data_IF_592054669521
#
_entry.id   IF_592054669521
#
_cell.length_a   1.000
_cell.length_b   1.000
_cell.length_c   1.000
_cell.angle_alpha   90.00
_cell.angle_beta   90.00
_cell.angle_gamma   90.00
#
_symmetry.space_group_name_H-M   'P 1'
#
loop_
_entity.id
_entity.type
_entity.pdbx_description
1 polymer ?
#
# COMPACT_ATOMS: atom_id res chain seq x y z
N UNK A 1 54.60 9.88 9.27
CA UNK A 1 54.29 9.46 8.33
C UNK A 1 53.37 8.05 9.25
N UNK A 2 52.63 8.20 9.67
CA UNK A 2 51.65 7.35 10.44
C UNK A 2 50.71 7.73 9.82
N UNK A 3 49.45 6.75 9.29
CA UNK A 3 47.96 7.14 8.78
C UNK A 3 47.12 6.45 10.04
N UNK A 4 46.80 7.71 10.14
CA UNK A 4 45.54 7.49 11.40
C UNK A 4 44.50 7.10 10.91
N UNK A 5 43.97 5.91 11.09
CA UNK A 5 43.13 4.82 10.40
C UNK A 5 41.64 5.90 10.61
N UNK A 6 41.59 6.18 9.32
CA UNK A 6 39.99 7.03 8.57
C UNK A 6 38.53 5.73 8.80
N UNK A 7 38.97 4.54 8.99
CA UNK A 7 37.87 3.17 8.96
C UNK A 7 36.76 3.51 10.28
N UNK A 8 37.55 3.97 11.78
CA UNK A 8 36.70 3.71 12.74
C UNK A 8 35.55 4.65 13.25
N UNK A 9 35.41 6.19 12.39
CA UNK A 9 35.00 6.90 12.55
C UNK A 9 33.60 7.13 11.63
N UNK A 10 33.23 6.27 11.00
CA UNK A 10 32.03 6.72 9.74
C UNK A 10 30.80 6.25 9.73
N UNK A 11 30.19 5.55 11.11
CA UNK A 11 29.69 5.16 11.69
C UNK A 11 28.45 6.07 12.37
N UNK A 12 29.43 7.57 12.61
CA UNK A 12 29.14 8.43 13.45
C UNK A 12 27.97 9.36 12.92
N UNK A 13 26.86 9.26 13.30
CA UNK A 13 25.32 9.42 12.72
C UNK A 13 26.20 10.92 12.21
N UNK A 14 25.12 11.78 11.66
CA UNK A 14 25.64 12.86 10.88
C UNK A 14 26.08 13.85 12.04
N UNK A 15 25.15 13.65 12.77
CA UNK A 15 24.87 14.94 14.08
C UNK A 15 26.77 14.84 14.83
N UNK A 16 27.41 14.12 14.37
CA UNK A 16 28.74 14.38 14.98
C UNK A 16 30.29 14.46 13.97
N UNK A 17 30.05 14.49 12.40
CA UNK A 17 30.73 14.23 11.97
C UNK A 17 30.84 16.01 11.10
N UNK A 18 31.93 16.49 11.40
CA UNK A 18 31.92 18.07 11.32
C UNK A 18 31.15 18.97 11.93
N UNK A 19 31.65 20.17 12.79
CA UNK A 19 31.08 21.62 12.60
C UNK A 19 30.11 22.17 11.54
N UNK A 20 28.79 21.72 11.59
CA UNK A 20 27.93 21.69 10.43
C UNK A 20 28.32 23.29 10.31
N UNK A 21 28.14 24.24 9.42
CA UNK A 21 27.87 25.22 8.85
C UNK A 21 26.27 26.03 9.72
N UNK A 22 26.25 27.14 10.41
CA UNK A 22 25.23 27.67 11.22
C UNK A 22 24.02 27.71 10.28
N UNK A 23 22.62 27.66 10.42
CA UNK A 23 21.58 27.91 9.71
C UNK A 23 20.98 26.67 9.41
N UNK A 24 20.58 27.13 8.15
CA UNK A 24 19.31 25.59 7.99
C UNK A 24 19.51 24.09 7.79
N UNK A 25 21.31 24.30 6.97
CA UNK A 25 21.75 23.22 6.63
C UNK A 25 21.97 22.29 7.96
N UNK A 26 22.51 22.60 9.10
CA UNK A 26 22.54 22.45 10.69
C UNK A 26 21.33 21.43 11.40
N UNK A 27 20.61 21.51 10.66
CA UNK A 27 18.71 21.84 11.13
C UNK A 27 18.69 20.16 10.71
N UNK A 28 18.77 20.39 8.94
CA UNK A 28 18.83 19.24 8.06
C UNK A 28 19.36 18.36 8.51
N UNK A 29 20.61 18.13 8.61
CA UNK A 29 21.41 17.35 8.86
C UNK A 29 21.59 16.29 10.18
N UNK A 30 20.98 17.42 11.36
CA UNK A 30 20.64 16.85 12.34
C UNK A 30 19.35 15.78 12.71
N UNK A 31 17.72 16.70 12.15
CA UNK A 31 17.21 16.13 11.76
C UNK A 31 17.27 14.18 11.27
N UNK A 32 18.18 14.52 10.06
CA UNK A 32 18.33 13.04 8.98
C UNK A 32 19.14 12.46 10.18
N UNK A 33 20.12 12.73 11.24
CA UNK A 33 20.87 11.72 11.45
C UNK A 33 20.21 11.21 12.95
N UNK A 34 18.98 11.68 13.54
CA UNK A 34 18.30 11.33 14.57
C UNK A 34 17.38 9.92 13.61
N UNK A 35 16.95 10.70 12.57
CA UNK A 35 16.00 9.15 12.01
C UNK A 35 16.21 8.58 11.06
N UNK A 36 17.60 8.51 10.86
CA UNK A 36 18.59 7.17 10.79
C UNK A 36 18.66 6.40 11.65
N UNK A 37 19.07 6.75 12.97
CA UNK A 37 19.17 6.16 14.45
C UNK A 37 17.85 5.39 14.77
N UNK A 38 16.57 6.39 14.19
CA UNK A 38 15.47 5.68 14.80
C UNK A 38 15.08 4.86 13.71
N UNK A 39 15.23 4.79 12.14
CA UNK A 39 15.09 3.69 11.19
C UNK A 39 16.35 2.22 11.71
N UNK A 40 17.19 2.50 12.51
CA UNK A 40 18.18 1.20 12.85
C UNK A 40 17.68 0.92 14.23
N UNK A 41 17.32 1.04 15.13
CA UNK A 41 16.45 0.88 16.10
C UNK A 41 15.11 0.17 15.93
N UNK A 42 14.31 0.87 15.19
CA UNK A 42 12.89 0.20 14.86
C UNK A 42 13.08 -0.94 14.36
N UNK A 43 14.23 -1.21 13.32
CA UNK A 43 15.01 -2.45 12.73
C UNK A 43 15.42 -3.81 13.84
N UNK A 44 16.10 -3.35 14.72
CA UNK A 44 16.44 -4.08 15.58
C UNK A 44 18.10 -4.73 15.13
N UNK A 45 18.33 -3.90 14.02
CA UNK A 45 19.90 -4.40 13.27
C UNK A 45 21.04 -3.68 14.09
N UNK A 46 22.13 -4.81 14.17
CA UNK A 46 23.28 -4.04 14.90
C UNK A 46 24.04 -2.73 14.49
N UNK A 47 23.53 -1.59 15.39
CA UNK A 47 24.50 -0.33 15.20
C UNK A 47 25.84 -1.10 16.51
N UNK A 48 26.94 -0.18 16.24
CA UNK A 48 27.98 -0.68 16.79
C UNK A 48 27.54 0.69 18.31
N UNK A 49 27.52 0.03 19.49
CA UNK A 49 27.37 0.76 20.65
C UNK A 49 28.15 0.97 21.80
N UNK A 50 29.62 0.88 21.36
CA UNK A 50 30.88 1.67 22.12
C UNK A 50 31.95 2.15 21.01
N UNK A 51 32.60 2.80 21.53
CA UNK A 51 34.22 3.07 21.02
C UNK A 51 34.72 2.03 20.66
N UNK A 52 34.62 1.03 21.59
CA UNK A 52 35.74 -0.11 21.34
C UNK A 52 35.25 -1.25 20.28
N UNK A 53 33.62 -0.87 20.15
CA UNK A 53 32.85 -1.70 18.93
C UNK A 53 33.79 -0.79 17.65
N UNK A 54 33.45 0.03 17.46
CA UNK A 54 33.89 1.39 16.82
C UNK A 54 35.29 1.32 16.15
N UNK A 55 36.18 0.58 16.87
CA UNK A 55 37.30 1.02 16.81
C UNK A 55 38.08 -0.28 16.04
N UNK A 56 36.82 -1.35 15.87
CA UNK A 56 37.17 -2.93 15.01
C UNK A 56 36.08 -3.04 14.23
N UNK A 57 35.40 -1.82 14.36
CA UNK A 57 34.22 -1.91 13.00
C UNK A 57 34.87 -2.15 11.31
N UNK A 58 34.48 -3.17 10.59
CA UNK A 58 34.54 -3.43 9.04
C UNK A 58 32.83 -3.53 8.65
N UNK A 59 33.22 -2.85 7.68
CA UNK A 59 31.72 -2.90 6.52
C UNK A 59 31.20 -4.31 6.40
N UNK A 60 32.31 -5.29 5.79
CA UNK A 60 32.14 -6.37 5.82
C UNK A 60 31.62 -6.84 7.07
N UNK A 61 31.80 -7.38 7.86
CA UNK A 61 31.45 -7.85 8.82
C UNK A 61 30.38 -7.75 9.66
N UNK A 62 30.01 -6.17 9.59
CA UNK A 62 28.56 -5.73 10.28
C UNK A 62 27.49 -6.16 8.62
N UNK A 63 28.08 -6.00 7.79
CA UNK A 63 27.25 -6.94 6.56
C UNK A 63 26.94 -8.28 6.57
N UNK A 64 27.97 -8.95 7.10
CA UNK A 64 27.73 -10.45 7.80
C UNK A 64 26.76 -10.69 8.76
N UNK A 65 27.10 -9.51 9.99
CA UNK A 65 25.91 -9.95 11.33
C UNK A 65 24.47 -9.35 10.54
N UNK A 66 24.29 -8.36 10.02
CA UNK A 66 23.29 -8.12 9.25
C UNK A 66 22.48 -9.45 8.15
N UNK A 67 23.22 -10.02 8.17
CA UNK A 67 23.05 -11.22 6.92
C UNK A 67 22.59 -11.81 8.17
N UNK A 68 23.45 -12.59 9.47
CA UNK A 68 22.87 -14.01 10.83
C UNK A 68 21.76 -13.10 11.10
N UNK A 69 21.54 -11.70 11.22
CA UNK A 69 20.31 -10.95 12.39
C UNK A 69 18.98 -11.44 11.43
N UNK A 70 19.07 -11.06 9.97
CA UNK A 70 17.99 -11.63 8.79
C UNK A 70 17.82 -13.11 9.11
N UNK A 71 19.02 -14.08 8.86
CA UNK A 71 18.58 -15.44 9.22
C UNK A 71 17.68 -16.43 10.19
N UNK A 72 18.46 -15.47 11.48
CA UNK A 72 17.43 -15.84 12.82
C UNK A 72 16.53 -15.14 12.61
N UNK A 73 15.67 -13.77 12.52
CA UNK A 73 14.66 -13.80 12.32
C UNK A 73 14.06 -14.26 11.29
N UNK A 74 13.96 -15.14 10.41
CA UNK A 74 13.63 -15.47 9.74
C UNK A 74 12.99 -16.78 9.88
N UNK A 75 14.03 -17.72 10.94
CA UNK A 75 13.73 -18.99 11.76
C UNK A 75 12.95 -18.84 12.98
N UNK A 76 13.20 -17.81 13.55
CA UNK A 76 11.71 -17.42 14.36
C UNK A 76 10.29 -16.82 13.80
N UNK A 77 10.85 -16.36 12.54
CA UNK A 77 8.89 -15.73 12.12
C UNK A 77 8.38 -17.20 11.72
N UNK A 78 9.12 -18.59 11.37
CA UNK A 78 8.74 -19.49 10.72
C UNK A 78 8.24 -20.31 11.81
N UNK A 79 8.95 -20.29 13.60
CA UNK A 79 8.65 -21.03 14.62
C UNK A 79 7.46 -20.72 15.15
N UNK A 80 7.05 -19.11 14.93
CA UNK A 80 6.16 -18.46 15.71
C UNK A 80 4.78 -18.72 14.91
N UNK A 81 4.84 -19.18 13.57
CA UNK A 81 3.77 -19.66 12.38
C UNK A 81 3.54 -20.99 12.42
N UNK A 82 4.24 -21.65 12.39
CA UNK A 82 4.27 -23.45 12.79
C UNK A 82 3.63 -23.71 14.56
N UNK A 83 3.89 -22.74 15.48
CA UNK A 83 3.35 -23.40 17.20
C UNK A 83 2.01 -23.18 16.93
N UNK A 84 1.44 -22.77 15.91
CA UNK A 84 -0.63 -22.80 16.54
C UNK A 84 -1.19 -22.12 17.40
N UNK A 85 -0.11 -21.06 17.76
CA UNK A 85 -0.83 -20.08 18.86
C UNK A 85 -1.11 -18.74 18.21
N UNK A 86 -2.07 -18.34 19.24
CA UNK A 86 -2.81 -16.92 18.60
C UNK A 86 -1.89 -16.08 18.84
N UNK A 87 -1.06 -15.96 20.34
CA UNK A 87 -0.24 -14.86 20.29
C UNK A 87 0.99 -14.60 19.63
N UNK A 88 1.75 -15.83 19.25
CA UNK A 88 2.65 -16.05 18.21
C UNK A 88 2.05 -15.54 17.02
N UNK A 89 1.23 -16.21 16.63
CA UNK A 89 0.60 -15.71 15.43
C UNK A 89 0.47 -14.23 15.01
N UNK A 90 -0.03 -13.42 16.11
CA UNK A 90 -0.47 -12.43 16.01
C UNK A 90 0.86 -11.08 16.59
N UNK A 91 2.11 -11.74 16.84
CA UNK A 91 3.50 -10.73 16.72
C UNK A 91 4.11 -10.75 15.69
N UNK A 92 3.39 -12.25 14.97
CA UNK A 92 3.86 -11.79 13.21
C UNK A 92 3.38 -11.08 12.54
N UNK A 93 2.35 -11.07 12.35
CA UNK A 93 1.41 -9.85 11.80
C UNK A 93 1.43 -8.76 11.97
N UNK A 94 1.44 -8.48 13.21
CA UNK A 94 2.14 -7.09 14.14
C UNK A 94 3.56 -6.86 13.52
N UNK A 95 4.52 -7.53 13.23
CA UNK A 95 5.82 -7.57 13.09
C UNK A 95 5.60 -6.82 11.73
N UNK A 96 4.87 -8.03 10.63
CA UNK A 96 4.60 -7.46 9.29
C UNK A 96 4.31 -6.18 8.95
N UNK A 97 3.15 -5.40 9.59
CA UNK A 97 2.63 -4.38 9.94
C UNK A 97 3.73 -2.94 10.23
N UNK A 98 4.79 -3.13 11.06
CA UNK A 98 5.52 -2.51 11.60
C UNK A 98 6.67 -2.28 10.66
N UNK A 99 6.93 -3.28 9.89
CA UNK A 99 7.75 -3.36 8.72
C UNK A 99 7.64 -2.46 7.69
N UNK A 100 5.75 -2.25 7.18
CA UNK A 100 5.69 -1.82 6.70
C UNK A 100 5.36 -0.60 6.66
N UNK A 101 5.45 -0.34 7.82
CA UNK A 101 5.98 1.77 8.21
C UNK A 101 6.92 1.99 8.04
N UNK A 102 7.80 1.10 8.15
CA UNK A 102 9.57 1.05 8.36
C UNK A 102 9.98 1.85 6.82
N UNK A 103 9.55 0.73 6.20
CA UNK A 103 9.73 1.13 4.94
C UNK A 103 9.40 1.50 3.88
N UNK A 104 8.06 2.51 4.31
CA UNK A 104 7.71 3.89 4.30
C UNK A 104 9.07 5.12 4.67
N UNK A 105 9.42 5.22 5.74
CA UNK A 105 10.25 5.99 6.27
C UNK A 105 11.65 5.97 5.67
N UNK A 106 11.90 4.35 5.36
CA UNK A 106 13.18 4.46 4.30
C UNK A 106 13.56 4.97 3.16
N UNK A 107 11.92 4.59 2.43
CA UNK A 107 12.08 5.55 1.58
C UNK A 107 12.28 7.42 1.26
N UNK A 108 11.72 7.70 2.76
CA UNK A 108 12.15 9.09 2.90
C UNK A 108 13.35 9.42 3.22
N UNK A 109 13.94 8.95 3.85
CA UNK A 109 15.07 8.73 4.65
C UNK A 109 16.46 8.99 3.28
N UNK A 110 16.18 8.26 2.23
CA UNK A 110 16.86 7.83 1.13
C UNK A 110 16.78 9.19 0.50
N UNK A 111 15.31 10.21 0.25
CA UNK A 111 15.68 11.11 -0.87
C UNK A 111 16.12 12.31 0.17
N UNK A 112 16.20 12.20 1.80
CA UNK A 112 16.89 13.16 2.16
C UNK A 112 18.44 13.18 2.21
N UNK A 113 19.02 11.99 2.42
CA UNK A 113 20.43 11.97 1.77
C UNK A 113 20.48 12.43 0.49
N UNK A 114 19.98 12.10 -0.41
CA UNK A 114 20.20 13.27 -1.74
C UNK A 114 20.12 14.72 -1.57
N UNK A 115 18.92 15.03 -0.54
CA UNK A 115 18.61 16.32 -0.78
C UNK A 115 19.89 17.13 -0.09
N UNK A 116 20.11 16.23 1.46
CA UNK A 116 21.27 16.87 2.33
C UNK A 116 22.50 17.17 0.89
N UNK A 117 23.19 15.92 0.51
CA UNK A 117 24.25 15.67 -0.50
C UNK A 117 24.16 17.10 -1.39
N UNK A 118 23.09 17.34 -2.19
CA UNK A 118 23.06 18.58 -2.98
C UNK A 118 23.02 19.89 -2.69
N UNK A 119 22.72 19.99 -1.17
CA UNK A 119 22.48 21.27 -0.37
C UNK A 119 24.46 21.36 0.20
N UNK A 120 24.90 20.55 0.59
CA UNK A 120 26.31 20.55 0.69
C UNK A 120 27.17 21.10 -0.37
N UNK A 121 26.61 20.82 -1.41
CA UNK A 121 27.75 20.93 -2.99
C UNK A 121 27.41 22.16 -3.36
N UNK A 122 26.03 23.07 -3.08
CA UNK A 122 25.61 23.61 -3.59
C UNK A 122 26.00 25.06 -2.62
N UNK A 123 26.43 24.55 -1.31
CA UNK A 123 27.00 25.46 -0.06
C UNK A 123 28.42 25.77 -0.19
N UNK A 124 29.14 24.38 -1.04
CA UNK A 124 30.78 24.89 -1.14
C UNK A 124 31.01 23.77 0.04
N UNK A 125 30.54 23.12 0.39
CA UNK A 125 30.73 22.08 1.59
C UNK A 125 31.35 20.08 1.00
N UNK A 126 31.93 20.34 -0.09
CA UNK A 126 32.13 19.22 -0.44
C UNK A 126 32.54 17.70 0.19
N UNK A 127 33.34 18.31 1.35
CA UNK A 127 33.95 17.38 2.08
C UNK A 127 32.87 16.72 2.94
N UNK A 128 31.79 17.71 3.38
CA UNK A 128 30.92 17.64 4.04
C UNK A 128 29.91 16.04 3.13
N UNK A 129 29.75 17.10 1.96
CA UNK A 129 28.90 15.98 0.97
C UNK A 129 29.43 14.21 0.40
N UNK A 130 30.84 14.65 0.69
CA UNK A 130 31.85 12.93 0.57
C UNK A 130 30.96 12.27 1.92
N UNK A 131 31.21 12.96 3.19
CA UNK A 131 31.06 11.90 4.12
C UNK A 131 29.08 11.56 4.11
N UNK A 132 28.08 12.46 3.80
CA UNK A 132 27.32 11.99 3.54
C UNK A 132 26.62 10.88 2.59
N UNK A 133 27.41 11.20 1.39
CA UNK A 133 27.19 10.08 0.10
C UNK A 133 27.64 8.75 0.77
N UNK A 134 29.39 8.94 1.52
CA UNK A 134 29.15 7.98 2.01
C UNK A 134 27.92 7.10 3.18
N UNK A 135 27.49 7.58 4.07
CA UNK A 135 26.81 7.37 5.15
C UNK A 135 25.67 6.72 4.05
N UNK A 136 25.21 7.55 3.16
CA UNK A 136 23.98 7.26 2.56
C UNK A 136 23.97 5.76 1.36
N UNK A 137 25.03 5.36 1.07
CA UNK A 137 25.71 4.15 0.76
C UNK A 137 25.54 3.02 1.16
N UNK A 138 25.96 3.48 2.98
CA UNK A 138 25.63 2.62 3.60
C UNK A 138 24.24 1.94 4.12
N UNK A 139 23.53 3.53 4.71
CA UNK A 139 22.04 3.06 4.48
C UNK A 139 21.36 2.56 3.79
N UNK A 140 21.86 2.63 2.07
CA UNK A 140 21.33 1.82 1.15
C UNK A 140 21.39 0.65 1.17
N UNK A 141 23.12 -0.16 1.50
CA UNK A 141 22.91 -1.33 1.90
C UNK A 141 22.54 -1.88 2.93
N UNK A 142 22.32 -1.30 4.28
CA UNK A 142 21.36 -1.93 5.43
C UNK A 142 19.74 -1.98 5.04
N UNK A 143 19.51 -0.82 4.04
CA UNK A 143 18.03 -1.01 3.37
C UNK A 143 17.63 -1.79 2.34
N UNK A 144 18.46 -2.68 1.92
CA UNK A 144 18.71 -4.08 1.01
C UNK A 144 18.26 -4.97 1.84
N UNK A 145 19.36 -5.05 3.01
CA UNK A 145 19.00 -6.43 3.93
C UNK A 145 17.91 -6.09 4.63
N UNK A 146 17.16 -5.15 4.82
CA UNK A 146 15.58 -5.29 5.30
C UNK A 146 15.03 -5.06 4.34
N UNK A 147 14.77 -4.91 3.24
CA UNK A 147 13.67 -4.90 2.21
C UNK A 147 13.92 -6.73 1.95
N UNK A 148 15.20 -7.24 1.74
CA UNK A 148 15.40 -8.61 1.85
C UNK A 148 14.31 -9.61 3.27
N UNK A 149 14.40 -9.12 3.97
CA UNK A 149 13.72 -9.48 5.61
C UNK A 149 12.26 -9.43 5.43
N UNK A 150 12.41 -8.25 5.00
CA UNK A 150 10.34 -7.99 4.50
C UNK A 150 9.70 -9.03 4.07
N UNK A 151 10.34 -9.31 2.79
CA UNK A 151 9.93 -10.14 1.81
C UNK A 151 9.99 -11.66 2.14
N UNK A 152 11.10 -11.89 3.17
CA UNK A 152 11.25 -13.22 3.58
C UNK A 152 10.27 -13.25 4.17
N UNK A 153 9.65 -12.61 4.92
CA UNK A 153 8.70 -12.41 5.98
C UNK A 153 7.58 -12.79 5.35
N UNK A 154 6.89 -11.84 4.21
CA UNK A 154 5.57 -12.36 3.07
C UNK A 154 5.70 -13.55 2.81
N UNK A 155 6.80 -14.05 2.24
CA UNK A 155 6.96 -15.88 2.01
C UNK A 155 7.07 -16.71 2.53
N UNK A 156 7.82 -16.25 3.74
CA UNK A 156 6.78 -17.11 5.66
C UNK A 156 5.57 -17.30 5.42
N UNK A 157 5.06 -16.17 5.70
CA UNK A 157 3.07 -16.31 5.97
C UNK A 157 2.60 -17.09 4.85
N UNK A 158 2.91 -16.90 3.89
CA UNK A 158 2.05 -17.19 2.21
C UNK A 158 2.62 -18.54 2.54
N UNK A 159 4.03 -19.23 2.23
CA UNK A 159 4.09 -20.68 2.26
C UNK A 159 3.35 -21.55 4.08
N UNK A 160 3.60 -20.47 5.04
CA UNK A 160 2.48 -21.43 6.01
C UNK A 160 1.25 -21.37 5.90
N UNK A 161 0.92 -20.37 5.18
CA UNK A 161 -0.92 -20.18 5.09
C UNK A 161 -1.38 -21.18 4.00
N UNK A 162 -0.50 -21.65 3.34
CA UNK A 162 -0.57 -22.86 1.80
C UNK A 162 -0.29 -23.73 2.17
N UNK A 163 0.52 -24.19 3.31
CA UNK A 163 0.74 -25.74 4.00
C UNK A 163 -0.17 -25.63 5.13
N UNK A 164 -0.25 -24.69 6.14
CA UNK A 164 -1.70 -24.93 7.03
C UNK A 164 -2.79 -24.16 7.09
N UNK A 165 -3.93 -24.66 5.82
CA UNK A 165 -4.94 -23.32 5.75
C UNK A 165 -5.98 -23.86 6.76
N UNK A 166 -6.03 -25.03 7.24
CA UNK A 166 -7.11 -25.18 8.25
C UNK A 166 -6.57 -24.33 9.83
N UNK A 167 -5.57 -23.98 9.95
CA UNK A 167 -4.93 -23.64 11.15
C UNK A 167 -5.02 -22.16 11.05
N UNK A 168 -4.11 -21.83 9.76
CA UNK A 168 -4.56 -20.38 9.72
C UNK A 168 -5.81 -19.55 9.45
N UNK A 169 -6.91 -20.25 9.31
CA UNK A 169 -8.27 -20.00 8.93
C UNK A 169 -9.12 -19.87 10.83
N UNK A 170 -8.43 -20.96 11.44
CA UNK A 170 -9.04 -21.14 12.96
C UNK A 170 -8.17 -19.91 13.51
N UNK A 171 -6.72 -19.48 13.01
CA UNK A 171 -6.00 -18.43 13.83
C UNK A 171 -6.82 -17.05 13.76
N UNK A 172 -6.63 -17.10 11.92
CA UNK A 172 -7.92 -15.72 11.30
C UNK A 172 -9.25 -15.30 12.35
N UNK A 173 -9.94 -16.41 12.92
CA UNK A 173 -11.05 -16.52 12.98
C UNK A 173 -10.66 -15.98 14.46
N UNK A 174 -9.89 -16.24 14.89
CA UNK A 174 -10.05 -16.28 16.16
C UNK A 174 -9.86 -14.49 16.37
N UNK A 175 -9.01 -13.93 15.95
CA UNK A 175 -8.20 -12.71 15.94
C UNK A 175 -8.67 -11.96 15.59
N UNK A 176 -10.02 -12.13 14.54
CA UNK A 176 -11.06 -11.41 14.14
C UNK A 176 -12.07 -10.97 15.75
N UNK A 177 -12.26 -12.75 15.99
CA UNK A 177 -13.56 -12.66 16.72
C UNK A 177 -12.64 -11.73 18.07
N UNK A 178 -11.61 -11.92 18.60
CA UNK A 178 -11.37 -10.82 19.85
C UNK A 178 -11.77 -9.18 19.49
N UNK A 179 -11.32 -8.69 18.16
CA UNK A 179 -11.07 -7.34 17.56
C UNK A 179 -13.08 -7.23 17.49
N UNK A 180 -13.07 -8.32 17.24
CA UNK A 180 -15.17 -8.20 17.30
C UNK A 180 -15.75 -7.91 18.54
N UNK A 181 -15.24 -8.58 19.44
CA UNK A 181 -15.34 -8.46 20.79
C UNK A 181 -14.95 -7.42 21.75
N UNK A 182 -13.76 -6.55 21.54
CA UNK A 182 -13.37 -6.05 21.85
C UNK A 182 -13.64 -4.20 21.24
N UNK A 183 -14.61 -4.62 20.00
CA UNK A 183 -15.07 -3.59 19.58
C UNK A 183 -16.92 -3.63 19.79
N UNK A 184 -17.06 -4.30 20.61
CA UNK A 184 -18.69 -4.51 20.51
C UNK A 184 -19.07 -3.14 21.10
N UNK A 185 -20.01 -2.30 20.82
CA UNK A 185 -20.88 -1.20 20.59
C UNK A 185 -19.86 0.07 20.20
N UNK A 186 -19.24 -0.38 19.19
CA UNK A 186 -17.92 0.76 18.57
C UNK A 186 -18.31 1.09 17.47
N UNK A 187 -18.68 2.58 16.78
CA UNK A 187 -18.61 2.60 15.47
C UNK A 187 -16.84 3.41 15.39
N UNK A 188 -16.77 2.80 14.18
CA UNK A 188 -15.37 3.21 13.34
C UNK A 188 -15.64 3.70 12.38
N UNK A 189 -15.46 5.18 12.28
CA UNK A 189 -15.79 6.31 11.65
C UNK A 189 -14.22 6.29 10.40
N UNK A 190 -14.44 6.49 9.54
CA UNK A 190 -13.41 6.20 8.67
C UNK A 190 -13.91 7.94 7.54
N UNK A 191 -12.62 8.66 7.76
CA UNK A 191 -13.20 10.52 7.24
C UNK A 191 -13.76 9.95 5.82
N UNK A 192 -13.97 11.17 5.54
CA UNK A 192 -14.67 11.36 3.80
C UNK A 192 -13.06 11.62 3.19
N UNK A 193 -12.83 11.31 2.40
CA UNK A 193 -11.92 11.41 1.30
C UNK A 193 -11.93 12.46 0.25
N UNK A 194 -11.53 12.82 -0.86
CA UNK A 194 -11.82 13.74 -2.12
C UNK A 194 -12.36 12.48 -3.10
N UNK A 195 -12.31 11.35 -2.80
CA UNK A 195 -12.68 10.59 -3.82
C UNK A 195 -13.76 9.80 -3.03
N UNK A 196 -14.44 9.35 -2.20
CA UNK A 196 -15.37 8.73 -1.33
C UNK A 196 -16.13 9.35 -0.07
N UNK A 197 -16.82 9.22 -0.22
CA UNK A 197 -18.05 9.97 1.44
C UNK A 197 -17.41 9.18 2.47
N UNK A 198 -17.86 9.82 3.79
CA UNK A 198 -17.37 8.95 5.07
C UNK A 198 -18.38 7.89 5.23
N UNK A 199 -17.57 6.76 5.71
CA UNK A 199 -18.03 5.18 6.19
C UNK A 199 -17.55 5.01 7.39
N UNK A 200 -18.81 4.60 8.11
CA UNK A 200 -19.11 3.91 9.24
C UNK A 200 -19.22 2.68 9.02
N UNK A 201 -18.12 2.13 9.71
CA UNK A 201 -17.96 0.35 10.48
C UNK A 201 -18.21 0.19 11.54
N UNK A 202 -19.93 -0.72 11.64
CA UNK A 202 -20.09 -0.91 13.18
C UNK A 202 -19.40 -2.45 13.47
N UNK A 203 -20.08 -2.97 14.27
CA UNK A 203 -19.88 -4.54 15.15
C UNK A 203 -20.36 -5.50 13.88
N UNK A 204 -21.52 -5.22 13.60
CA UNK A 204 -22.22 -6.27 12.23
C UNK A 204 -21.06 -6.26 11.22
N UNK A 205 -21.32 -5.13 10.94
CA UNK A 205 -19.82 -5.00 9.55
C UNK A 205 -18.85 -6.18 9.52
N UNK A 206 -18.47 -5.98 10.97
CA UNK A 206 -16.86 -6.80 11.14
C UNK A 206 -17.40 -8.10 11.49
N UNK A 207 -18.53 -8.35 12.09
CA UNK A 207 -18.84 -9.52 12.24
C UNK A 207 -19.28 -10.75 11.03
N UNK A 208 -19.25 -9.62 9.54
CA UNK A 208 -19.40 -10.59 8.48
C UNK A 208 -17.95 -11.00 8.19
N UNK A 209 -16.55 -10.74 8.98
CA UNK A 209 -15.13 -10.81 8.87
C UNK A 209 -15.04 -12.71 9.68
N UNK A 210 -15.77 -12.70 10.56
CA UNK A 210 -15.73 -13.48 11.74
C UNK A 210 -16.44 -14.99 10.54
N UNK A 211 -17.07 -14.98 10.47
CA UNK A 211 -18.24 -16.06 10.35
C UNK A 211 -18.03 -16.55 8.85
N UNK A 212 -17.28 -16.69 8.01
CA UNK A 212 -16.95 -16.95 6.47
C UNK A 212 -18.35 -16.84 6.01
N UNK A 213 -18.99 -15.46 6.83
CA UNK A 213 -20.40 -14.68 5.77
C UNK A 213 -19.86 -13.60 4.57
N UNK A 214 -20.83 -13.61 3.97
CA UNK A 214 -20.53 -12.05 2.69
C UNK A 214 -20.07 -11.17 3.56
N UNK A 215 -18.50 -10.53 2.99
CA UNK A 215 -18.37 -9.65 3.31
C UNK A 215 -19.93 -8.39 2.42
N UNK A 216 -19.96 -7.28 3.07
CA UNK A 216 -20.87 -6.49 3.24
C UNK A 216 -20.37 -5.06 2.55
N UNK A 217 -20.89 -4.34 1.65
CA UNK A 217 -20.72 -3.02 1.12
C UNK A 217 -19.82 -2.54 1.67
N UNK A 218 -19.77 -2.16 3.23
CA UNK A 218 -19.48 -1.15 4.01
C UNK A 218 -17.93 -1.10 3.67
N UNK A 219 -17.81 -2.56 4.42
CA UNK A 219 -16.04 -3.20 4.51
C UNK A 219 -15.63 -2.71 3.31
N UNK A 220 -16.17 -3.59 2.04
CA UNK A 220 -15.75 -2.92 1.26
C UNK A 220 -15.23 -1.46 0.60
N UNK A 221 -16.19 -0.83 0.81
CA UNK A 221 -16.08 0.67 0.57
C UNK A 221 -15.03 0.88 1.35
N UNK A 222 -14.75 0.61 2.55
CA UNK A 222 -13.58 1.42 3.33
C UNK A 222 -12.25 0.44 2.88
N UNK A 223 -11.94 -0.48 2.37
CA UNK A 223 -11.32 -1.27 1.85
C UNK A 223 -10.54 -0.65 0.49
N UNK A 224 -11.77 -0.08 -0.04
CA UNK A 224 -11.60 0.80 -1.33
C UNK A 224 -11.06 2.59 -1.37
N UNK A 225 -11.60 2.75 0.31
CA UNK A 225 -11.08 4.28 0.60
C UNK A 225 -9.30 3.76 1.18
N UNK A 226 -9.02 3.59 1.77
CA UNK A 226 -7.78 2.92 1.71
C UNK A 226 -7.09 2.83 0.61
N UNK A 227 -7.56 2.30 -0.41
CA UNK A 227 -6.75 2.06 -1.71
C UNK A 227 -6.61 3.50 -1.85
N UNK A 228 -7.61 3.89 -2.24
CA UNK A 228 -7.44 5.65 -2.57
C UNK A 228 -6.76 6.11 -1.74
N UNK A 229 -6.74 6.22 -0.89
CA UNK A 229 -5.67 7.15 0.43
C UNK A 229 -4.05 6.78 0.00
N UNK A 230 -3.51 4.98 -0.57
CA UNK A 230 -2.51 4.76 -0.62
C UNK A 230 -2.08 5.43 -1.78
N UNK A 231 -3.08 4.52 -2.83
CA UNK A 231 -2.36 5.11 -4.51
C UNK A 231 -3.19 6.35 -4.58
N UNK A 232 -3.57 7.46 -4.50
CA UNK A 232 -3.73 8.68 -4.85
C UNK A 232 -2.73 9.73 -4.84
N UNK A 233 -1.45 9.37 -4.36
CA UNK A 233 -0.53 10.40 -4.45
C UNK A 233 -0.07 10.52 -6.16
N UNK A 234 0.26 11.73 -6.37
CA UNK A 234 0.62 12.19 -7.69
C UNK A 234 1.48 11.52 -7.97
N UNK A 235 2.74 10.87 -7.75
CA UNK A 235 3.65 10.60 -8.69
C UNK A 235 3.49 9.27 -9.06
N UNK A 236 2.75 8.16 -8.11
CA UNK A 236 2.78 6.68 -8.26
C UNK A 236 2.31 6.19 -9.00
N UNK A 237 0.90 6.84 -9.37
CA UNK A 237 -0.75 6.15 -10.68
C UNK A 237 -1.73 7.13 -10.39
N UNK A 238 -1.26 7.95 -11.40
CA UNK A 238 -1.85 8.84 -11.71
C UNK A 238 -3.36 8.46 -13.29
N UNK A 239 -2.93 6.85 -13.42
CA UNK A 239 -3.53 6.57 -13.83
C UNK A 239 -5.09 5.49 -13.86
N UNK A 240 -5.22 5.16 -11.76
CA UNK A 240 -5.60 4.23 -11.63
C UNK A 240 -6.48 4.53 -11.11
N UNK A 241 -8.08 4.62 -10.99
CA UNK A 241 -9.18 4.77 -10.30
C UNK A 241 -10.14 3.55 -9.05
N UNK A 242 -9.77 4.17 -7.91
CA UNK A 242 -11.04 2.75 -7.08
C UNK A 242 -12.12 3.43 -6.91
N UNK A 243 -13.43 2.82 -7.58
CA UNK A 243 -14.92 3.15 -7.37
C UNK A 243 -15.30 2.21 -6.49
N UNK A 244 -15.49 2.71 -5.38
CA UNK A 244 -16.91 2.13 -4.16
C UNK A 244 -17.96 1.46 -4.92
N UNK A 245 -18.59 0.32 -3.81
CA UNK A 245 -20.08 -0.34 -4.29
C UNK A 245 -20.76 1.09 -4.62
N UNK A 246 -21.00 2.18 -4.12
CA UNK A 246 -22.41 3.01 -3.97
C UNK A 246 -21.92 3.76 -5.63
N UNK A 247 -20.73 4.06 -6.04
CA UNK A 247 -20.70 4.39 -7.61
C UNK A 247 -21.10 3.95 -8.54
N UNK A 248 -21.22 2.52 -8.60
CA UNK A 248 -22.33 1.67 -9.26
C UNK A 248 -23.62 1.58 -9.15
N UNK A 249 -23.82 1.32 -7.61
CA UNK A 249 -25.41 1.75 -7.03
C UNK A 249 -25.90 3.15 -7.71
N UNK A 250 -25.70 4.34 -7.52
CA UNK A 250 -25.85 5.50 -8.02
C UNK A 250 -25.81 5.78 -9.55
N UNK A 251 -24.78 5.46 -10.14
CA UNK A 251 -25.08 5.83 -11.39
C UNK A 251 -24.93 4.68 -12.07
N UNK A 252 -25.59 3.74 -12.61
CA UNK A 252 -25.26 2.00 -13.32
C UNK A 252 -26.90 1.60 -13.15
N UNK A 253 -27.47 1.66 -12.09
CA UNK A 253 -28.83 0.96 -11.78
C UNK A 253 -30.09 1.70 -12.05
N UNK A 254 -30.79 0.96 -13.08
CA UNK A 254 -32.02 1.96 -13.60
C UNK A 254 -33.11 2.41 -12.47
N UNK A 255 -33.36 2.29 -11.22
CA UNK A 255 -34.11 2.17 -10.05
C UNK A 255 -34.07 3.41 -9.96
N UNK A 256 -33.37 4.91 -10.15
CA UNK A 256 -33.35 5.94 -9.25
C UNK A 256 -33.07 7.57 -10.21
N UNK A 257 -34.18 7.33 -11.27
CA UNK A 257 -34.81 8.46 -11.77
C UNK A 257 -34.16 8.94 -13.17
N UNK A 258 -34.30 9.01 -14.30
CA UNK A 258 -34.05 9.53 -15.30
C UNK A 258 -32.42 10.67 -15.15
N UNK A 259 -31.21 10.32 -15.74
CA UNK A 259 -30.02 10.82 -15.52
C UNK A 259 -30.16 12.55 -15.91
N UNK A 260 -30.94 13.31 -16.13
CA UNK A 260 -31.29 14.92 -15.87
C UNK A 260 -30.63 15.27 -14.63
N UNK A 261 -29.71 14.96 -14.28
CA UNK A 261 -28.94 15.43 -12.49
C UNK A 261 -27.51 15.52 -13.29
N UNK A 262 -26.70 14.72 -13.98
CA UNK A 262 -25.52 14.53 -13.86
C UNK A 262 -24.68 16.10 -13.92
N UNK A 263 -25.26 17.16 -14.52
CA UNK A 263 -24.66 18.43 -14.44
C UNK A 263 -25.64 19.23 -13.43
N UNK A 264 -25.78 19.92 -13.20
CA UNK A 264 -26.80 21.14 -12.74
C UNK A 264 -27.16 22.34 -14.23
N UNK A 265 -27.99 23.41 -13.46
CA UNK A 265 -28.50 24.24 -14.91
C UNK A 265 -27.72 24.37 -15.57
N UNK A 266 -25.89 24.79 -15.29
CA UNK A 266 -25.33 25.57 -15.67
C UNK A 266 -24.32 24.39 -16.09
N UNK A 267 -24.30 23.39 -16.47
CA UNK A 267 -23.27 22.91 -17.25
C UNK A 267 -22.24 21.81 -16.61
N UNK A 268 -22.39 22.12 -15.30
CA UNK A 268 -21.52 21.53 -14.00
C UNK A 268 -21.78 20.25 -13.59
N UNK A 269 -20.93 19.42 -13.67
CA UNK A 269 -21.18 18.19 -12.58
C UNK A 269 -21.08 18.21 -11.52
N UNK A 270 -22.45 17.73 -10.86
CA UNK A 270 -22.93 18.13 -9.49
C UNK A 270 -22.16 16.85 -8.39
N UNK A 271 -21.39 15.64 -9.12
CA UNK A 271 -21.10 14.74 -8.10
C UNK A 271 -19.40 14.84 -7.82
N UNK A 272 -19.67 15.03 -6.52
CA UNK A 272 -17.90 15.41 -6.45
C UNK A 272 -16.95 13.82 -6.51
N UNK A 273 -17.19 12.62 -6.66
CA UNK A 273 -16.45 11.58 -6.52
C UNK A 273 -15.86 11.64 -8.46
N UNK A 274 -17.13 12.28 -9.35
CA UNK A 274 -17.13 12.65 -10.72
C UNK A 274 -16.35 13.47 -10.90
N UNK A 275 -16.14 14.95 -10.03
CA UNK A 275 -15.11 15.86 -10.53
C UNK A 275 -13.79 15.35 -10.19
N UNK A 276 -13.62 14.69 -9.08
CA UNK A 276 -12.22 14.06 -8.44
C UNK A 276 -11.59 13.31 -9.52
N UNK A 277 -12.57 12.41 -10.59
CA UNK A 277 -11.79 11.73 -11.93
C UNK A 277 -11.68 12.41 -12.78
N UNK A 278 -11.63 13.52 -13.45
CA UNK A 278 -11.87 14.33 -14.22
C UNK A 278 -10.21 14.23 -14.95
N UNK A 279 -9.22 14.77 -14.18
CA UNK A 279 -8.39 14.71 -14.36
C UNK A 279 -7.47 13.16 -14.98
N UNK A 280 -7.71 12.65 -14.48
CA UNK A 280 -7.27 11.11 -15.03
C UNK A 280 -7.98 10.71 -16.02
N UNK A 281 -9.41 10.80 -16.47
CA UNK A 281 -10.06 10.82 -17.52
C UNK A 281 -9.15 11.17 -18.97
N UNK A 282 -8.92 12.84 -19.02
CA UNK A 282 -8.37 13.45 -19.99
C UNK A 282 -7.22 12.92 -19.88
N UNK A 283 -6.54 12.27 -19.14
CA UNK A 283 -5.01 11.80 -19.39
C UNK A 283 -4.82 10.18 -20.30
N UNK A 284 -5.94 10.32 -21.04
CA UNK A 284 -6.33 8.72 -22.09
C UNK A 284 -6.08 7.36 -21.27
N UNK A 285 -5.17 7.43 -20.39
CA UNK A 285 -4.24 6.09 -20.09
C UNK A 285 -5.44 5.09 -18.86
N UNK A 286 -6.54 6.03 -18.50
CA UNK A 286 -7.53 5.68 -17.05
C UNK A 286 -7.64 4.34 -17.39
N UNK A 287 -7.33 3.76 -15.89
CA UNK A 287 -8.03 1.96 -15.52
C UNK A 287 -8.88 2.32 -14.49
N UNK A 288 -10.17 1.87 -14.54
CA UNK A 288 -11.45 2.14 -13.06
C UNK A 288 -11.56 0.64 -12.67
N UNK A 289 -11.27 0.50 -11.90
CA UNK A 289 -11.15 -0.92 -10.60
C UNK A 289 -12.30 -0.39 -9.61
N UNK A 290 -13.50 -1.47 -9.52
CA UNK A 290 -14.71 -1.24 -8.90
C UNK A 290 -15.14 -2.63 -8.48
N UNK A 291 -15.87 -2.90 -7.29
CA UNK A 291 -16.50 -4.21 -7.23
C UNK A 291 -17.73 -4.06 -7.84
N UNK A 292 -17.94 -5.82 -8.53
CA UNK A 292 -19.47 -5.49 -8.87
C UNK A 292 -20.33 -6.82 -8.06
N UNK A 293 -21.54 -7.12 -7.68
CA UNK A 293 -22.03 -8.19 -7.02
C UNK A 293 -23.43 -8.79 -7.70
N UNK A 294 -23.13 -9.57 -7.81
CA UNK A 294 -23.90 -10.77 -7.86
C UNK A 294 -25.27 -11.03 -7.24
N UNK A 295 -26.22 -10.04 -7.05
CA UNK A 295 -28.06 -10.72 -6.45
C UNK A 295 -27.51 -10.72 -5.09
N UNK A 296 -26.62 -10.16 -4.19
CA UNK A 296 -26.07 -10.06 -3.30
C UNK A 296 -25.34 -11.99 -2.39
N UNK A 297 -24.77 -12.57 -3.85
CA UNK A 297 -24.86 -13.53 -3.66
C UNK A 297 -23.28 -13.99 -3.25
N UNK A 298 -22.50 -13.22 -4.84
CA UNK A 298 -20.85 -13.07 -5.13
C UNK A 298 -20.31 -11.53 -5.39
N UNK A 299 -19.35 -11.44 -4.92
CA UNK A 299 -18.34 -10.46 -5.62
C UNK A 299 -17.40 -10.83 -6.66
N UNK A 300 -17.75 -9.84 -7.53
CA UNK A 300 -16.49 -9.95 -8.34
C UNK A 300 -15.22 -8.50 -8.59
N UNK A 301 -14.47 -8.46 -9.20
CA UNK A 301 -13.53 -7.13 -9.36
C UNK A 301 -14.18 -7.01 -11.02
N UNK A 302 -14.66 -5.58 -11.36
CA UNK A 302 -14.62 -5.15 -12.32
C UNK A 302 -13.29 -4.16 -12.48
N UNK A 303 -12.69 -3.94 -14.05
CA UNK A 303 -11.50 -3.59 -14.29
C UNK A 303 -11.87 -2.82 -15.52
N UNK A 304 -11.86 -1.56 -16.25
CA UNK A 304 -12.30 -0.96 -17.43
C UNK A 304 -10.73 0.27 -17.62
N UNK A 305 -9.97 -0.88 -18.57
CA UNK A 305 -9.04 0.02 -19.41
C UNK A 305 -8.56 0.96 -20.50
N UNK A 306 -8.83 1.87 -21.03
CA UNK A 306 -9.40 2.88 -21.70
C UNK A 306 -8.03 2.43 -22.34
N UNK A 307 -7.26 2.36 -22.61
CA UNK A 307 -5.78 2.46 -23.40
C UNK A 307 -6.07 0.86 -23.74
N UNK A 308 -6.80 -0.01 -23.35
CA UNK A 308 -6.39 -1.32 -24.34
C UNK A 308 -7.49 -1.59 -24.74
N UNK A 309 -8.51 -0.47 -24.41
CA UNK A 309 -10.15 -0.79 -24.99
C UNK A 309 -10.38 -2.27 -24.01
N UNK A 310 -9.98 -2.63 -23.00
CA UNK A 310 -10.66 -4.29 -22.72
C UNK A 310 -11.10 -3.75 -21.56
N UNK A 311 -11.97 -4.30 -20.93
CA UNK A 311 -13.17 -4.74 -19.60
C UNK A 311 -12.70 -6.21 -19.28
N UNK A 312 -12.06 -6.05 -17.93
CA UNK A 312 -11.98 -7.24 -17.35
C UNK A 312 -12.77 -7.71 -16.57
N UNK A 313 -13.08 -8.94 -16.15
CA UNK A 313 -13.78 -9.83 -15.14
C UNK A 313 -12.79 -10.47 -14.23
N UNK A 314 -12.25 -10.17 -12.79
CA UNK A 314 -12.01 -10.77 -11.96
C UNK A 314 -12.94 -11.83 -11.01
N UNK A 315 -12.67 -13.15 -11.26
CA UNK A 315 -13.72 -14.18 -10.79
C UNK A 315 -12.93 -15.13 -9.93
N UNK A 316 -13.07 -14.84 -8.78
CA UNK A 316 -12.18 -15.97 -7.68
C UNK A 316 -13.06 -17.56 -7.91
N UNK A 317 -14.48 -17.87 -8.07
CA UNK A 317 -15.42 -18.70 -7.95
C UNK A 317 -14.69 -19.56 -8.83
N UNK A 318 -14.04 -20.95 -8.38
CA UNK A 318 -13.75 -22.47 -8.99
C UNK A 318 -15.06 -22.80 -10.02
N UNK A 319 -14.61 -22.85 -11.36
CA UNK A 319 -15.06 -23.20 -12.30
C UNK A 319 -16.11 -21.94 -13.31
N UNK A 320 -15.95 -20.89 -12.49
CA UNK A 320 -16.21 -19.62 -12.63
C UNK A 320 -17.97 -19.49 -12.60
N UNK A 321 -18.93 -18.67 -12.69
CA UNK A 321 -20.52 -18.26 -12.07
C UNK A 321 -20.99 -19.49 -13.76
N UNK A 322 -21.70 -20.22 -13.32
CA UNK A 322 -22.61 -21.08 -14.22
C UNK A 322 -23.10 -20.17 -15.05
N UNK A 323 -23.42 -19.06 -14.75
CA UNK A 323 -24.79 -18.56 -15.50
C UNK A 323 -23.73 -17.74 -16.72
N UNK A 324 -23.87 -17.73 -17.95
CA UNK A 324 -23.30 -16.74 -18.35
C UNK A 324 -24.15 -15.10 -18.64
N UNK A 325 -25.06 -15.21 -18.02
CA UNK A 325 -26.37 -13.91 -18.02
C UNK A 325 -25.39 -12.84 -17.02
N UNK A 326 -24.99 -13.61 -15.68
CA UNK A 326 -23.89 -12.79 -14.72
C UNK A 326 -23.25 -12.12 -15.67
N UNK A 327 -22.46 -12.76 -16.38
CA UNK A 327 -20.80 -11.80 -17.16
C UNK A 327 -21.59 -10.90 -18.05
N UNK A 328 -22.43 -11.63 -18.59
CA UNK A 328 -23.06 -10.40 -19.67
C UNK A 328 -23.70 -9.25 -18.79
N UNK A 329 -24.27 -9.18 -17.81
CA UNK A 329 -24.90 -8.47 -16.73
C UNK A 329 -23.70 -8.01 -16.51
N UNK A 330 -22.74 -8.18 -15.81
CA UNK A 330 -21.41 -7.11 -15.34
C UNK A 330 -20.92 -6.52 -16.65
N UNK A 331 -20.52 -6.99 -17.60
CA UNK A 331 -20.30 -6.44 -18.42
C UNK A 331 -21.05 -5.20 -19.15
N UNK A 332 -22.47 -5.06 -19.05
CA UNK A 332 -23.43 -4.32 -19.50
C UNK A 332 -23.17 -3.12 -18.62
N UNK A 333 -22.91 -3.49 -16.82
CA UNK A 333 -23.10 -2.49 -15.99
C UNK A 333 -21.41 -1.77 -15.83
N UNK A 334 -20.55 -2.30 -16.44
CA UNK A 334 -19.13 -1.79 -16.24
C UNK A 334 -19.37 -1.05 -18.13
N UNK A 335 -20.48 -1.53 -19.01
CA UNK A 335 -20.19 -0.17 -20.14
C UNK A 335 -21.09 1.09 -19.78
N UNK A 336 -21.99 0.88 -19.22
CA UNK A 336 -22.55 1.69 -18.49
C UNK A 336 -21.96 2.54 -17.13
N UNK A 337 -21.25 2.45 -16.95
CA UNK A 337 -20.13 3.19 -16.19
C UNK A 337 -19.11 3.93 -16.74
N UNK A 338 -18.96 3.25 -18.16
CA UNK A 338 -17.92 4.07 -19.14
C UNK A 338 -18.39 5.09 -19.58
N UNK A 339 -20.10 5.00 -19.97
CA UNK A 339 -21.04 5.59 -20.47
C UNK A 339 -21.37 7.03 -19.88
N UNK A 340 -21.68 7.02 -18.40
CA UNK A 340 -21.81 8.26 -17.40
C UNK A 340 -20.51 8.74 -17.50
N UNK A 341 -19.04 8.47 -17.43
CA UNK A 341 -18.18 8.83 -17.54
C UNK A 341 -17.86 9.59 -18.66
N UNK A 342 -18.18 9.46 -19.99
CA UNK A 342 -17.95 10.28 -21.39
C UNK A 342 -19.36 11.08 -21.58
N UNK A 343 -20.38 10.62 -20.78
CA UNK A 343 -21.17 11.74 -20.68
C UNK A 343 -21.04 13.19 -20.03
N UNK A 344 -20.53 12.24 -18.61
CA UNK A 344 -19.54 13.92 -18.09
C UNK A 344 -18.99 15.09 -18.20
N UNK A 345 -17.98 14.30 -19.50
CA UNK A 345 -16.77 14.82 -19.86
C UNK A 345 -16.21 15.01 -21.34
N UNK A 346 -16.80 14.21 -21.89
CA UNK A 346 -16.78 14.19 -23.29
C UNK A 346 -17.68 15.04 -24.36
N UNK A 347 -17.20 16.58 -24.88
CA UNK A 347 -17.91 16.79 -26.01
C UNK A 347 -18.09 16.34 -27.24
N UNK A 348 -17.21 15.00 -27.39
CA UNK A 348 -17.52 14.01 -28.95
C UNK A 348 -18.32 13.07 -28.85
N UNK A 349 -18.75 12.93 -29.73
CA UNK A 349 -19.91 11.82 -29.74
C UNK A 349 -19.34 10.62 -29.92
N UNK A 350 -17.88 10.63 -30.64
CA UNK A 350 -16.88 9.43 -31.27
C UNK A 350 -16.42 8.54 -30.23
N UNK A 351 -16.65 9.42 -29.01
CA UNK A 351 -15.85 8.34 -27.70
C UNK A 351 -17.14 7.19 -27.00
N UNK A 352 -18.71 7.52 -27.50
CA UNK A 352 -19.32 6.12 -27.49
C UNK A 352 -19.69 5.31 -27.69
N UNK A 353 -19.14 5.56 -28.85
CA UNK A 353 -18.91 3.93 -29.39
C UNK A 353 -16.95 2.87 -29.72
N UNK A 354 -17.01 3.23 -28.40
CA UNK A 354 -15.63 2.04 -27.94
C UNK A 354 -16.26 0.82 -28.03
N UNK A 355 -15.67 0.09 -29.18
CA UNK A 355 -15.62 -1.71 -28.86
C UNK A 355 -14.97 -2.16 -28.16
N UNK A 356 -15.53 -2.13 -27.03
CA UNK A 356 -14.60 -3.42 -25.50
C UNK A 356 -14.28 -4.92 -25.45
N UNK A 357 -13.42 -5.00 -26.12
CA UNK A 357 -12.76 -6.47 -26.11
C UNK A 357 -13.39 -6.87 -24.15
N UNK A 358 -14.31 -8.05 -23.92
CA UNK A 358 -14.73 -8.60 -22.69
C UNK A 358 -13.41 -9.54 -22.42
N UNK A 359 -12.88 -9.97 -21.09
CA UNK A 359 -11.76 -10.85 -20.64
C UNK A 359 -12.25 -11.31 -19.43
N UNK A 360 -12.03 -12.63 -19.12
CA UNK A 360 -12.72 -12.88 -17.95
C UNK A 360 -11.36 -14.29 -17.69
N UNK A 361 -11.59 -13.26 -16.06
CA UNK A 361 -10.58 -14.22 -15.34
C UNK A 361 -10.67 -15.08 -14.19
N UNK A 362 -11.40 -16.10 -14.82
CA UNK A 362 -12.27 -17.47 -13.15
C UNK A 362 -10.52 -17.85 -13.26
N UNK A 363 -10.66 -18.72 -11.81
CA UNK A 363 -9.94 -20.04 -11.22
C UNK A 363 -10.49 -20.80 -12.01
N UNK A 364 -9.52 -21.12 -12.98
CA UNK A 364 -9.72 -22.25 -14.25
C UNK A 364 -8.69 -23.44 -13.35
N UNK A 365 -9.32 -24.38 -13.29
CA UNK A 365 -8.55 -25.54 -12.10
C UNK A 365 -6.95 -25.87 -13.17
N UNK A 366 -6.06 -25.41 -12.24
CA UNK A 366 -5.01 -25.99 -12.25
C UNK A 366 -4.80 -27.29 -12.11
#
# INVERSE_FOLDING_TARGET
MESRNTNAAEVILISEAVLPPPGILTTCLNDLGESVQHWFLETGFPLPQSEAELANFTIEGWLEDLNKAMTAKSQYHWKNLISGDLESYQLIIDERARFGNIEVHRKVLLDMFLGAVKSCQAEGHSSLAEIISYQHSLFRRASLVFLAMTQSLERTINSWKDMYPSVGDALLSKRIQISVLQGAGKEYTFPKTTWNDEYIINHDDLNCMLSLKWLNSNLINVFISKLNAKFSHPNSQQCVAYLDTNFAYHYILPASKPHNTLKNSEGEIRSKPLKALKPRFENQNIRLIFPLNMNNTHWFVGLICRASSTMQIFDSLEGGSTNTQVYQTAYENMQQVWKVLVEAWSDTLSNHKQRWKLEIHSKASQ
#
